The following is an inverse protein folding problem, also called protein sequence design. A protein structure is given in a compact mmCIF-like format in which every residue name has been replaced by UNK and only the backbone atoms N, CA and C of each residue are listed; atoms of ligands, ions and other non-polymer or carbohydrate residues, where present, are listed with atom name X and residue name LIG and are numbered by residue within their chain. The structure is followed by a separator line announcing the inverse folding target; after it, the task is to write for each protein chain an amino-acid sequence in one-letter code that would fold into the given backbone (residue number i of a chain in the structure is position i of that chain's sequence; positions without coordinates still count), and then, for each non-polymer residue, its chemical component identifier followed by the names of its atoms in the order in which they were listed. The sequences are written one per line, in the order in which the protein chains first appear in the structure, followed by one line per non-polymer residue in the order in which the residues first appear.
data_IF_130414554637
#
_entry.id   IF_130414554637
#
_cell.length_a   1.000
_cell.length_b   1.000
_cell.length_c   1.000
_cell.angle_alpha   90.00
_cell.angle_beta   90.00
_cell.angle_gamma   90.00
#
_symmetry.space_group_name_H-M   'P 1'
#
loop_
_entity.id
_entity.type
_entity.pdbx_description
1 polymer ?
#
# COMPACT_ATOMS: atom_id res chain seq x y z
N UNK A 1 -13.52 -6.31 9.00
CA UNK A 1 -12.78 -6.15 7.20
C UNK A 1 -11.84 -7.76 6.93
N UNK A 2 -12.02 -8.44 6.64
CA UNK A 2 -11.40 -9.86 6.13
C UNK A 2 -10.17 -9.56 5.31
N UNK A 3 -9.24 -10.57 5.33
CA UNK A 3 -8.37 -10.06 4.27
C UNK A 3 -8.69 -9.85 3.03
N UNK A 4 -9.92 -11.42 2.49
CA UNK A 4 -9.93 -11.37 0.94
C UNK A 4 -11.40 -10.08 0.62
N UNK A 5 -11.87 -9.00 1.89
CA UNK A 5 -12.22 -7.85 1.68
C UNK A 5 -11.69 -6.73 1.19
N UNK A 6 -10.78 -6.63 1.82
CA UNK A 6 -8.96 -5.69 1.51
C UNK A 6 -8.51 -6.23 0.36
N UNK A 7 -8.50 -7.10 -0.09
CA UNK A 7 -8.25 -7.69 -1.79
C UNK A 7 -9.02 -7.34 -2.72
N UNK A 8 -10.29 -7.46 -2.46
CA UNK A 8 -11.45 -6.91 -3.05
C UNK A 8 -11.71 -5.06 -3.21
N UNK A 9 -11.31 -4.57 -2.38
CA UNK A 9 -11.12 -2.79 -2.50
C UNK A 9 -10.14 -2.84 -3.07
N UNK A 10 -8.62 -3.54 -2.83
CA UNK A 10 -7.63 -2.83 -3.68
C UNK A 10 -8.00 -3.22 -5.85
N UNK A 11 -8.69 -3.92 -5.93
CA UNK A 11 -9.43 -4.55 -6.95
C UNK A 11 -10.13 -3.43 -7.52
N UNK A 12 -10.42 -2.15 -7.35
CA UNK A 12 -11.11 -1.08 -7.47
C UNK A 12 -10.26 0.14 -7.83
N UNK A 13 -8.88 0.32 -7.42
CA UNK A 13 -8.14 1.11 -7.92
C UNK A 13 -7.51 0.70 -9.92
N UNK A 14 -7.69 1.92 -10.49
CA UNK A 14 -7.65 2.19 -11.70
C UNK A 14 -6.27 2.28 -12.01
N UNK A 15 -5.56 0.71 -12.20
CA UNK A 15 -4.10 0.78 -12.73
C UNK A 15 -3.54 1.73 -13.86
N UNK A 16 -4.50 1.45 -14.60
CA UNK A 16 -4.22 2.39 -16.02
C UNK A 16 -4.02 3.89 -15.43
N UNK A 17 -4.70 4.22 -15.28
CA UNK A 17 -4.42 6.23 -14.47
C UNK A 17 -3.32 5.74 -13.43
N UNK A 18 -3.01 4.94 -12.55
CA UNK A 18 -1.75 5.15 -11.75
C UNK A 18 -0.31 4.94 -13.07
N UNK A 19 -0.63 3.98 -14.00
CA UNK A 19 0.79 4.32 -14.97
C UNK A 19 0.80 4.95 -15.77
N UNK A 20 -0.14 6.31 -16.20
CA UNK A 20 -0.11 6.34 -17.61
C UNK A 20 -0.51 8.12 -17.18
N UNK A 21 -0.80 8.27 -16.03
CA UNK A 21 -1.23 9.78 -15.32
C UNK A 21 -0.92 9.95 -14.38
N UNK A 22 -1.66 9.49 -13.29
CA UNK A 22 -1.28 9.69 -11.80
C UNK A 22 -1.99 8.63 -10.73
N UNK A 23 -1.54 8.37 -10.18
CA UNK A 23 -1.56 7.52 -8.76
C UNK A 23 -2.41 8.50 -7.73
N UNK A 24 -2.65 9.45 -7.60
CA UNK A 24 -3.66 9.96 -7.02
C UNK A 24 -4.96 9.50 -7.47
N UNK A 25 -5.60 10.05 -9.03
CA UNK A 25 -6.57 9.91 -10.29
C UNK A 25 -6.91 8.26 -9.99
N UNK A 26 -6.02 7.63 -9.75
CA UNK A 26 -6.07 6.07 -9.83
C UNK A 26 -6.82 5.75 -8.79
N UNK A 27 -6.18 6.01 -7.29
CA UNK A 27 -6.62 5.69 -6.04
C UNK A 27 -8.09 6.19 -5.90
N UNK A 28 -8.35 6.80 -6.35
CA UNK A 28 -10.01 8.13 -6.21
C UNK A 28 -11.06 6.85 -6.02
N UNK A 29 -11.31 5.92 -6.87
CA UNK A 29 -12.37 4.84 -6.75
C UNK A 29 -12.75 4.23 -5.40
N UNK A 30 -11.17 3.69 -5.14
CA UNK A 30 -11.19 3.10 -3.21
C UNK A 30 -11.38 4.32 -2.47
N UNK A 31 -10.51 5.25 -2.81
CA UNK A 31 -10.73 6.30 -1.36
C UNK A 31 -12.44 6.84 -1.49
N UNK A 32 -12.96 6.91 -2.59
CA UNK A 32 -14.54 6.86 -2.26
C UNK A 32 -15.48 6.07 -1.92
N UNK A 33 -15.45 4.45 -2.31
CA UNK A 33 -15.89 3.37 -1.63
C UNK A 33 -15.32 2.93 0.01
N UNK A 34 -14.14 3.25 -0.01
CA UNK A 34 -13.60 3.34 1.95
C UNK A 34 -14.62 4.66 2.46
N UNK A 35 -14.43 5.91 2.06
CA UNK A 35 -15.09 6.95 2.58
C UNK A 35 -16.56 6.73 3.22
N UNK A 36 -17.08 5.83 2.70
CA UNK A 36 -18.98 5.28 2.93
C UNK A 36 -18.73 4.22 3.51
N UNK A 37 -17.77 3.36 4.07
CA UNK A 37 -18.02 2.31 5.05
C UNK A 37 -17.87 2.69 6.53
N UNK A 38 -17.93 1.87 7.16
CA UNK A 38 -18.25 2.59 8.65
C UNK A 38 -16.21 3.08 9.06
N UNK A 39 -16.45 3.55 10.21
CA UNK A 39 -15.00 4.07 10.39
C UNK A 39 -14.22 2.86 11.34
N UNK A 40 -14.24 1.76 11.64
CA UNK A 40 -13.95 0.16 11.95
C UNK A 40 -12.94 -0.52 10.64
N UNK A 41 -13.63 -0.18 9.30
CA UNK A 41 -13.26 -0.31 8.36
C UNK A 41 -12.16 -0.03 7.37
N UNK A 42 -12.26 1.56 7.72
CA UNK A 42 -11.33 2.31 7.35
C UNK A 42 -9.75 2.28 8.06
N UNK A 43 -9.85 1.81 8.97
CA UNK A 43 -8.98 1.58 10.25
C UNK A 43 -8.49 0.33 9.97
N UNK A 44 -9.14 -0.67 9.89
CA UNK A 44 -8.78 -1.93 9.32
C UNK A 44 -8.36 -2.09 7.92
N UNK A 45 -8.32 -1.46 7.17
CA UNK A 45 -7.26 -1.12 5.80
C UNK A 45 -6.27 -1.03 6.03
N UNK A 46 -6.35 0.45 6.60
CA UNK A 46 -4.82 1.00 6.69
C UNK A 46 -3.62 -0.12 7.51
N UNK A 47 -4.86 -1.08 8.85
CA UNK A 47 -3.54 -2.04 9.03
C UNK A 47 -3.57 -3.10 8.12
N UNK A 48 -4.09 -3.91 7.52
CA UNK A 48 -3.75 -4.82 5.97
C UNK A 48 -3.19 -3.99 5.36
N UNK A 49 -3.13 -2.56 4.89
CA UNK A 49 -2.29 -1.57 4.09
C UNK A 49 -0.52 -1.76 4.54
N UNK A 50 -0.30 -1.73 6.01
CA UNK A 50 0.92 -1.43 6.73
C UNK A 50 1.44 -2.88 7.10
N UNK A 51 0.56 -3.61 7.22
CA UNK A 51 0.98 -5.24 7.48
C UNK A 51 1.62 -5.55 5.85
N UNK A 52 0.70 -5.32 4.69
CA UNK A 52 1.72 -5.94 3.92
C UNK A 52 2.71 -5.46 2.81
N UNK A 53 2.89 -4.06 3.53
CA UNK A 53 3.98 -3.41 3.14
C UNK A 53 5.09 -3.99 4.07
N UNK A 54 5.29 -4.09 5.29
CA UNK A 54 5.98 -4.35 6.04
C UNK A 54 6.73 -5.83 5.60
N UNK A 55 5.57 -6.83 5.19
CA UNK A 55 6.06 -7.78 4.77
C UNK A 55 7.00 -7.80 3.94
N UNK A 56 7.03 -7.06 2.82
CA UNK A 56 8.24 -6.69 1.50
C UNK A 56 8.84 -5.84 1.64
N UNK A 57 8.76 -5.26 3.77
CA UNK A 57 10.90 -4.44 3.73
C UNK A 57 11.61 -5.60 4.01
N UNK A 58 12.43 -5.26 3.62
CA UNK A 58 13.75 -6.32 3.72
C UNK A 58 15.15 -5.73 2.60
N UNK A 59 16.31 -5.66 3.22
CA UNK A 59 17.14 -5.48 3.07
C UNK A 59 17.44 -5.72 0.91
N UNK A 60 17.35 -7.12 0.79
CA UNK A 60 17.62 -7.78 -0.30
C UNK A 60 16.39 -7.12 -1.02
N UNK A 61 15.60 -6.53 -1.15
CA UNK A 61 14.72 -6.18 -2.12
C UNK A 61 14.87 -4.65 -2.65
N UNK A 62 15.81 -4.03 -0.98
CA UNK A 62 16.11 -2.78 -1.21
C UNK A 62 16.98 -2.72 -1.88
N UNK A 63 17.77 -3.31 -2.11
CA UNK A 63 19.13 -3.34 -2.98
C UNK A 63 18.11 -3.86 -4.38
N UNK A 64 17.76 -4.70 -4.66
CA UNK A 64 17.40 -4.99 -6.19
C UNK A 64 16.76 -4.05 -6.65
N UNK A 65 15.79 -3.03 -6.04
CA UNK A 65 14.91 -2.27 -5.87
C UNK A 65 15.73 -0.95 -6.59
N UNK A 66 17.18 -0.87 -6.47
CA UNK A 66 17.81 0.68 -6.66
C UNK A 66 17.65 1.96 -6.45
N UNK A 67 16.47 1.72 -5.31
CA UNK A 67 15.09 3.35 -4.93
C UNK A 67 16.23 3.75 -4.06
N UNK A 68 15.93 4.79 -3.49
CA UNK A 68 15.95 5.70 -2.11
C UNK A 68 15.02 4.68 -0.97
N UNK A 69 14.96 5.13 -0.23
CA UNK A 69 13.76 4.70 0.86
C UNK A 69 12.75 4.70 0.31
N UNK A 70 12.51 6.05 0.08
CA UNK A 70 10.92 6.18 0.01
C UNK A 70 10.77 5.78 -1.50
N UNK A 71 11.35 5.69 -2.02
CA UNK A 71 11.41 5.42 -3.68
C UNK A 71 11.19 3.74 -3.57
N UNK A 72 11.57 2.80 -2.47
CA UNK A 72 11.65 1.56 -2.28
C UNK A 72 10.27 1.40 -1.39
N UNK A 73 9.70 2.36 -0.61
CA UNK A 73 8.48 2.06 -0.49
C UNK A 73 7.14 2.56 -1.16
N UNK A 74 7.31 3.32 -2.27
CA UNK A 74 6.29 3.56 -3.29
C UNK A 74 6.45 2.34 -4.32
N UNK A 75 7.65 2.02 -4.11
CA UNK A 75 7.41 0.69 -5.09
C UNK A 75 6.59 -0.63 -4.57
N UNK A 76 6.96 -0.64 -3.15
CA UNK A 76 6.16 -1.47 -2.63
C UNK A 76 4.46 -1.55 -2.39
N UNK A 77 4.39 -0.04 -2.42
CA UNK A 77 2.75 0.35 -2.19
C UNK A 77 2.46 -0.33 -3.78
N UNK A 78 3.29 0.06 -4.95
CA UNK A 78 2.60 -0.09 -6.54
C UNK A 78 1.98 -1.63 -6.29
N UNK A 79 3.18 -2.80 -5.67
CA UNK A 79 3.03 -4.28 -5.88
C UNK A 79 1.88 -4.52 -5.03
N UNK A 80 1.37 -4.02 -3.91
CA UNK A 80 0.22 -3.88 -3.55
C UNK A 80 -1.26 -3.73 -4.11
N UNK A 81 -1.08 -2.25 -4.62
CA UNK A 81 -2.13 -2.02 -5.65
C UNK A 81 -2.28 -2.90 -6.98
N UNK A 82 -1.49 -3.44 -7.40
CA UNK A 82 -1.63 -4.17 -8.63
C UNK A 82 -2.26 -5.71 -8.07
N UNK A 83 -2.44 -5.67 -6.84
CA UNK A 83 -3.30 -7.10 -6.27
C UNK A 83 -2.51 -8.40 -5.54
N UNK A 84 -3.87 -9.05 -5.13
CA UNK A 84 -3.37 -10.20 -4.50
C UNK A 84 -1.88 -10.99 -5.65
N UNK A 85 -2.53 -10.96 -6.50
CA UNK A 85 -1.49 -12.07 -7.34
C UNK A 85 -0.17 -11.97 -7.52
N UNK A 86 -0.13 -10.23 -8.01
CA UNK A 86 1.28 -9.72 -8.13
C UNK A 86 1.86 -10.03 -7.15
N UNK A 87 1.24 -9.39 -5.56
CA UNK A 87 1.96 -9.04 -4.35
C UNK A 87 2.91 -10.08 -4.10
N UNK A 88 1.73 -11.66 -4.35
CA UNK A 88 1.98 -12.93 -3.70
C UNK A 88 3.57 -13.18 -4.45
N UNK A 89 3.63 -12.74 -5.87
CA UNK A 89 4.55 -13.15 -6.41
C UNK A 89 5.64 -12.44 -5.59
N UNK A 90 5.39 -11.33 -5.65
CA UNK A 90 6.49 -10.41 -5.37
C UNK A 90 7.26 -11.12 -3.43
N UNK A 91 6.43 -11.63 -2.41
CA UNK A 91 6.34 -12.21 -1.23
C UNK A 91 7.51 -13.56 -1.91
N UNK A 92 7.05 -14.62 -3.02
CA UNK A 92 7.83 -15.41 -2.59
C UNK A 92 9.30 -15.39 -3.67
N UNK A 93 8.84 -14.34 -4.67
CA UNK A 93 10.05 -13.67 -5.17
C UNK A 93 11.03 -12.24 -4.95
N UNK A 94 12.02 -12.16 -4.47
CA UNK A 94 12.98 -11.08 -3.55
C UNK A 94 13.36 -10.69 -4.55
N UNK A 95 13.55 -10.74 -6.12
CA UNK A 95 14.02 -10.23 -7.46
C UNK A 95 13.30 -9.84 -8.13
N UNK A 96 11.64 -9.98 -7.83
CA UNK A 96 10.82 -9.35 -8.45
C UNK A 96 10.43 -7.91 -8.38
N UNK A 97 10.59 -7.26 -7.25
CA UNK A 97 10.83 -6.02 -7.33
C UNK A 97 12.44 -5.22 -7.35
N UNK A 98 12.17 -4.47 -8.40
CA UNK A 98 13.44 -4.14 -9.13
C UNK A 98 12.66 -2.48 -10.23
N UNK A 99 13.84 -1.97 -10.84
CA UNK A 99 13.84 -0.52 -11.16
C UNK A 99 12.35 0.09 -12.38
N UNK A 100 12.18 -1.31 -12.47
CA UNK A 100 11.19 -1.08 -13.44
C UNK A 100 9.86 -1.07 -13.14
N UNK A 101 9.77 -1.80 -11.23
CA UNK A 101 8.49 -1.29 -11.20
C UNK A 101 8.00 -0.31 -10.52
N UNK A 102 7.18 0.42 -10.54
CA UNK A 102 6.26 1.38 -10.51
C UNK A 102 6.15 2.20 -9.25
N UNK A 103 5.62 3.44 -8.91
CA UNK A 103 5.71 3.78 -7.83
C UNK A 103 3.92 4.20 -7.81
N UNK A 104 3.26 3.76 -6.34
CA UNK A 104 1.83 3.88 -5.89
C UNK A 104 1.94 5.23 -4.49
N UNK A 105 2.64 5.96 -4.75
CA UNK A 105 2.75 6.70 -3.71
C UNK A 105 1.00 7.06 -2.51
N UNK A 106 -0.17 7.13 -3.97
CA UNK A 106 -0.88 7.92 -3.50
C UNK A 106 -1.49 6.62 -2.53
N UNK A 107 -1.39 5.78 -2.75
CA UNK A 107 -1.95 4.37 -1.88
C UNK A 107 -1.90 4.81 -0.22
N UNK A 108 -1.01 5.22 0.49
CA UNK A 108 -0.73 5.54 1.49
C UNK A 108 -1.62 6.52 2.40
N UNK A 109 -2.18 7.23 1.45
CA UNK A 109 -3.10 8.33 2.10
C UNK A 109 -4.59 8.12 1.66
N UNK A 110 -4.56 7.10 1.12
CA UNK A 110 -6.73 6.30 1.04
C UNK A 110 -7.24 6.65 1.94
N UNK A 111 -6.27 5.45 3.27
CA UNK A 111 -6.98 5.55 4.68
C UNK A 111 -7.68 7.18 5.20
N UNK A 112 -6.57 7.75 5.18
CA UNK A 112 -6.22 9.68 5.39
C UNK A 112 -7.44 10.02 5.12
N UNK A 113 -7.49 9.86 3.99
CA UNK A 113 -8.29 11.31 2.92
C UNK A 113 -9.81 10.13 3.11
N UNK A 114 -10.30 9.14 3.21
CA UNK A 114 -11.61 8.47 3.34
C UNK A 114 -12.03 8.67 4.78
N UNK A 115 -10.50 8.92 5.91
CA UNK A 115 -10.93 9.23 7.17
C UNK A 115 -11.68 10.77 7.18
N UNK A 116 -10.89 11.47 6.32
CA UNK A 116 -11.46 12.92 6.64
C UNK A 116 -12.71 13.69 6.23
N UNK A 117 -13.44 12.23 4.97
CA UNK A 117 -14.84 12.48 4.40
C UNK A 117 -15.44 11.84 5.20
N UNK A 118 -14.82 11.18 5.98
CA UNK A 118 -16.12 10.22 6.85
C UNK A 118 -16.52 10.47 8.44
N UNK A 119 -15.58 11.31 8.94
CA UNK A 119 -15.25 11.45 10.30
C UNK A 119 -15.28 13.13 10.67
N UNK A 120 -14.89 13.59 9.23
CA UNK A 120 -14.40 15.33 9.66
C UNK A 120 -13.60 15.82 10.60
N UNK A 121 -12.75 14.41 11.52
CA UNK A 121 -11.81 14.80 12.21
C UNK A 121 -10.57 14.56 11.70
N UNK A 122 -9.62 14.39 12.70
CA UNK A 122 -7.97 14.22 12.04
C UNK A 122 -8.09 12.56 11.98
N UNK A 123 -7.13 12.28 11.66
CA UNK A 123 -6.55 10.58 11.38
C UNK A 123 -5.76 10.62 12.68
N UNK A 124 -6.21 10.06 13.69
CA UNK A 124 -4.62 9.37 14.53
C UNK A 124 -4.48 7.88 14.79
N UNK A 125 -4.86 7.10 13.45
CA UNK A 125 -4.76 5.82 13.91
C UNK A 125 -3.57 5.70 13.81
N UNK A 126 -2.68 4.80 14.95
CA UNK A 126 -1.70 4.01 14.51
C UNK A 126 -1.74 2.55 14.31
N UNK A 127 -1.03 1.89 13.37
CA UNK A 127 -1.38 0.43 12.91
C UNK A 127 0.04 -0.19 13.79
N UNK A 128 -0.07 -1.73 14.06
CA UNK A 128 0.49 -2.38 14.78
C UNK A 128 2.14 -3.30 14.25
N UNK A 129 2.53 -2.08 13.23
CA UNK A 129 4.06 -2.28 12.59
C UNK A 129 4.03 -0.95 11.89
N UNK A 130 5.33 -0.41 11.47
CA UNK A 130 5.54 0.58 10.93
C UNK A 130 5.56 0.21 8.99
N UNK A 131 5.09 0.76 8.19
CA UNK A 131 5.68 0.71 6.68
C UNK A 131 7.15 1.20 6.20
N UNK A 132 7.40 1.93 7.10
CA UNK A 132 8.83 2.61 6.87
C UNK A 132 10.00 1.96 6.01
N UNK A 133 10.30 2.25 5.21
CA UNK A 133 11.91 1.34 5.56
C UNK A 133 12.73 1.12 6.17
N UNK A 134 12.84 -0.46 6.17
CA UNK A 134 13.60 -0.64 7.80
C UNK A 134 13.50 -0.67 8.71
N UNK A 135 11.98 -0.59 8.71
CA UNK A 135 11.33 -0.71 9.90
C UNK A 135 11.05 -2.41 10.67
N UNK A 136 11.11 -3.32 9.21
CA UNK A 136 11.38 -4.85 9.45
C UNK A 136 12.46 -5.24 9.68
N UNK A 137 12.81 -4.83 11.27
CA UNK A 137 14.08 -5.45 11.28
C UNK A 137 14.44 -6.50 11.08
N UNK A 138 14.27 -7.70 11.19
CA UNK A 138 14.49 -9.11 11.41
C UNK A 138 14.96 -9.10 9.32
N UNK A 139 14.38 -8.44 8.47
CA UNK A 139 14.94 -8.48 7.43
C UNK A 139 16.01 -7.63 6.99
N UNK A 140 16.67 -6.90 8.08
CA UNK A 140 17.61 -6.12 7.52
C UNK A 140 19.37 -6.45 8.85
N UNK A 141 20.39 -6.77 8.23
CA UNK A 141 21.76 -6.99 8.81
C UNK A 141 21.92 -5.83 9.51
#
# INVERSE_FOLDING_TARGET
MTEQEFWKLIAVIDMGLVNEEDDFTGVEPLTNILAEMPPDNIKAFQEYLTQKLYVLDSEERLDVSCGSDDGFLYQRCFLVASGQEVYEKAVTDVKFICDEIQWCEALLYVAEDAWGVNQETDWDYETSVSYETGSNTAHYK
#
